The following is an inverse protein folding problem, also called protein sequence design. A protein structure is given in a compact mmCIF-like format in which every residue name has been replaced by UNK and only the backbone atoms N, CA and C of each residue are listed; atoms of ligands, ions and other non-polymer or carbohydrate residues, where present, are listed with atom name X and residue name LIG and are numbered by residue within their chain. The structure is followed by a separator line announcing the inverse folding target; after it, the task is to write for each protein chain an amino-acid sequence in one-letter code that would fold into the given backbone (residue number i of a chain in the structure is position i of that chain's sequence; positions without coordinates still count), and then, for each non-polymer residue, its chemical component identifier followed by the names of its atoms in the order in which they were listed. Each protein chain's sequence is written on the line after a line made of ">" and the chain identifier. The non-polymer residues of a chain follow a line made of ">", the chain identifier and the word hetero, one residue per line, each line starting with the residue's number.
data_IF_939111788497
#
_entry.id   IF_939111788497
#
_cell.length_a   1.000
_cell.length_b   1.000
_cell.length_c   1.000
_cell.angle_alpha   90.00
_cell.angle_beta   90.00
_cell.angle_gamma   90.00
#
_symmetry.space_group_name_H-M   'P 1'
#
loop_
_entity.id
_entity.type
_entity.pdbx_description
1 polymer ?
#
# COMPACT_ATOMS: atom_id res chain seq x y z
N UNK A 1 21.84 6.22 -16.16
CA UNK A 1 21.28 7.15 -15.28
C UNK A 1 21.32 5.81 -13.94
N UNK A 2 22.11 5.60 -12.87
CA UNK A 2 21.92 5.37 -11.83
C UNK A 2 21.00 5.39 -10.97
N UNK A 3 19.62 5.56 -10.90
CA UNK A 3 19.18 5.74 -9.74
C UNK A 3 18.99 5.70 -8.23
N UNK A 4 19.25 6.51 -7.82
CA UNK A 4 20.13 7.11 -6.82
C UNK A 4 18.73 6.88 -5.57
N UNK A 5 17.93 5.14 -5.97
CA UNK A 5 16.53 4.74 -4.97
C UNK A 5 16.38 4.88 -3.45
N UNK A 6 17.53 5.90 -3.12
CA UNK A 6 17.65 5.90 -1.45
C UNK A 6 16.45 6.62 -0.91
N UNK A 7 15.65 7.79 -1.77
CA UNK A 7 15.43 8.99 -0.83
C UNK A 7 13.52 9.04 -1.49
N UNK A 8 13.20 8.73 -1.96
CA UNK A 8 11.92 8.95 -2.52
C UNK A 8 10.73 9.37 -1.26
N UNK A 9 10.84 8.47 -0.56
CA UNK A 9 10.13 8.34 0.92
C UNK A 9 10.21 9.84 1.26
N UNK A 10 11.88 10.02 1.32
CA UNK A 10 12.26 10.74 2.30
C UNK A 10 11.96 12.27 1.64
N UNK A 11 11.83 12.23 0.36
CA UNK A 11 12.02 13.11 -0.36
C UNK A 11 10.40 13.68 -0.28
N UNK A 12 9.52 12.87 -0.43
CA UNK A 12 7.77 13.00 -0.14
C UNK A 12 7.74 13.56 1.30
N UNK A 13 8.19 12.75 2.30
CA UNK A 13 8.56 13.40 3.98
C UNK A 13 9.11 14.49 3.99
N UNK A 14 10.37 15.45 3.20
CA UNK A 14 10.63 16.36 2.97
C UNK A 14 9.34 17.44 2.69
N UNK A 15 8.57 17.08 2.01
CA UNK A 15 7.35 18.41 1.31
C UNK A 15 6.54 18.03 2.47
N UNK A 16 6.54 17.21 3.41
CA UNK A 16 5.68 16.85 4.13
C UNK A 16 5.24 17.86 5.52
N UNK A 17 7.10 18.59 5.73
CA UNK A 17 6.85 20.01 6.59
C UNK A 17 6.35 19.21 7.94
N UNK A 18 5.42 20.00 8.71
CA UNK A 18 4.83 19.86 10.27
C UNK A 18 4.12 19.07 10.39
N UNK A 19 3.37 18.09 9.09
CA UNK A 19 2.47 17.35 9.13
C UNK A 19 2.92 15.69 9.26
N UNK A 20 4.37 15.74 9.49
CA UNK A 20 5.52 14.37 9.72
C UNK A 20 4.78 14.18 11.06
N UNK A 21 4.58 15.04 12.09
CA UNK A 21 4.08 14.48 13.15
C UNK A 21 2.34 13.99 13.36
N UNK A 22 1.62 14.15 12.67
CA UNK A 22 0.66 13.34 12.07
C UNK A 22 0.95 12.23 11.45
N UNK A 23 1.90 12.02 10.52
CA UNK A 23 2.08 10.62 10.45
C UNK A 23 2.47 9.46 11.61
N UNK A 24 3.22 9.97 11.73
CA UNK A 24 4.58 9.47 13.31
C UNK A 24 2.93 9.14 13.97
N UNK A 25 2.03 9.91 14.27
CA UNK A 25 0.84 9.67 15.52
C UNK A 25 0.02 8.52 14.70
N UNK A 26 -0.38 8.11 13.23
CA UNK A 26 -0.70 7.47 12.79
C UNK A 26 -0.62 6.32 12.95
N UNK A 27 1.17 6.17 12.67
CA UNK A 27 1.44 5.11 13.18
C UNK A 27 1.49 4.41 14.12
N UNK A 28 1.54 5.00 15.25
CA UNK A 28 1.65 4.93 16.33
C UNK A 28 0.26 4.31 17.18
N UNK A 29 -0.94 4.89 16.23
CA UNK A 29 -2.42 4.47 16.51
C UNK A 29 -2.45 3.34 15.83
N UNK A 30 -1.75 2.84 14.84
CA UNK A 30 -1.82 1.73 13.70
C UNK A 30 -1.28 0.29 14.68
N UNK A 31 -0.21 0.90 15.02
CA UNK A 31 0.57 -0.05 16.31
C UNK A 31 0.10 -0.84 17.53
N UNK A 32 -0.58 0.37 18.37
CA UNK A 32 -1.20 0.21 19.16
C UNK A 32 -2.41 -0.45 18.88
N UNK A 33 -3.63 -0.22 17.84
CA UNK A 33 -4.67 -1.32 17.41
C UNK A 33 -4.15 -2.77 17.21
N UNK A 34 -2.73 -2.70 16.40
CA UNK A 34 -2.38 -4.24 16.41
C UNK A 34 -1.72 -5.37 17.38
N UNK A 35 -1.64 -4.48 18.72
CA UNK A 35 -1.56 -5.00 19.74
C UNK A 35 -2.62 -5.72 20.40
N UNK A 36 -4.05 -4.55 20.23
CA UNK A 36 -5.31 -5.22 20.72
C UNK A 36 -5.75 -6.30 19.71
N UNK A 37 -5.66 -6.42 18.75
CA UNK A 37 -5.40 -7.51 17.72
C UNK A 37 -4.79 -8.72 18.12
N UNK A 38 -4.08 -8.96 18.75
CA UNK A 38 -3.24 -10.19 19.75
C UNK A 38 -4.80 -10.83 20.53
N UNK A 39 -5.47 -9.91 21.25
CA UNK A 39 -6.02 -10.08 22.28
C UNK A 39 -7.12 -10.92 21.92
N UNK A 40 -7.54 -11.81 21.37
CA UNK A 40 -8.78 -12.50 20.52
C UNK A 40 -7.78 -14.15 20.59
N UNK A 41 -6.35 -13.78 19.97
CA UNK A 41 -5.61 -15.31 19.95
C UNK A 41 -5.32 -15.44 21.28
N UNK A 42 -4.86 -14.77 22.25
CA UNK A 42 -4.51 -15.16 23.60
C UNK A 42 -5.76 -16.15 24.41
N UNK A 43 -7.15 -15.10 23.87
CA UNK A 43 -8.40 -15.64 24.74
C UNK A 43 -8.43 -16.85 24.18
N UNK A 44 -8.28 -17.02 22.81
CA UNK A 44 -8.23 -18.80 22.33
C UNK A 44 -7.09 -19.54 23.13
N UNK A 45 -5.90 -19.33 23.09
CA UNK A 45 -5.00 -20.01 23.46
C UNK A 45 -5.50 -20.59 24.94
N UNK A 46 -5.96 -19.76 26.00
CA UNK A 46 -6.69 -19.74 27.53
C UNK A 46 -7.42 -20.59 27.64
N UNK A 47 -8.63 -20.45 26.48
CA UNK A 47 -9.61 -21.72 25.89
C UNK A 47 -9.16 -22.86 25.87
N UNK A 48 -8.25 -22.81 25.29
CA UNK A 48 -7.87 -24.32 24.95
C UNK A 48 -7.30 -24.93 26.36
N UNK A 49 -6.43 -24.11 26.73
CA UNK A 49 -5.83 -24.44 27.91
C UNK A 49 -7.04 -25.03 29.01
N UNK A 50 -7.90 -23.93 29.26
CA UNK A 50 -9.26 -24.60 29.76
C UNK A 50 -10.12 -25.78 29.60
N UNK A 51 -9.91 -25.66 28.34
CA UNK A 51 -10.31 -26.98 27.79
C UNK A 51 -9.75 -28.30 28.32
N UNK A 52 -8.06 -28.40 27.83
CA UNK A 52 -7.58 -29.44 28.19
C UNK A 52 -7.53 -29.41 29.60
N UNK A 53 -7.92 -28.89 30.72
CA UNK A 53 -7.86 -29.05 32.32
C UNK A 53 -9.47 -29.29 32.72
N UNK A 54 -10.35 -29.65 31.39
CA UNK A 54 -11.59 -30.14 31.76
C UNK A 54 -11.92 -29.44 32.91
N UNK A 55 -11.95 -27.55 33.00
CA UNK A 55 -12.42 -26.97 33.39
C UNK A 55 -13.80 -25.96 33.15
N UNK A 56 -13.99 -26.04 31.69
CA UNK A 56 -14.91 -25.30 31.12
C UNK A 56 -16.66 -25.16 31.58
N UNK A 57 -16.40 -23.89 32.44
CA UNK A 57 -18.29 -23.55 32.18
C UNK A 57 -17.92 -22.13 31.52
N UNK A 58 -19.20 -22.46 30.83
CA UNK A 58 -20.28 -21.14 30.23
C UNK A 58 -19.78 -19.95 30.57
N UNK A 59 -19.60 -19.71 31.91
CA UNK A 59 -19.41 -18.59 32.45
C UNK A 59 -17.79 -18.10 31.92
N UNK A 60 -17.09 -19.05 32.13
CA UNK A 60 -15.27 -18.46 31.63
C UNK A 60 -15.18 -18.57 29.93
N UNK A 61 -16.45 -19.30 29.31
CA UNK A 61 -16.22 -19.18 27.47
C UNK A 61 -16.63 -17.80 27.74
N UNK A 62 -17.33 -17.29 28.03
CA UNK A 62 -18.78 -16.18 27.41
C UNK A 62 -17.72 -14.66 28.42
N UNK A 63 -16.91 -14.85 29.64
CA UNK A 63 -15.80 -13.72 29.80
C UNK A 63 -14.52 -14.06 28.98
N UNK A 64 -14.01 -14.74 28.31
CA UNK A 64 -13.59 -14.80 27.58
C UNK A 64 -13.68 -14.09 26.35
N UNK A 65 -14.86 -14.32 25.51
CA UNK A 65 -15.33 -14.02 24.06
C UNK A 65 -15.55 -12.55 24.27
N UNK A 66 -16.45 -11.83 25.57
CA UNK A 66 -16.29 -10.60 25.59
C UNK A 66 -14.80 -9.87 25.60
N UNK A 67 -13.46 -10.55 26.25
CA UNK A 67 -12.36 -10.03 26.50
C UNK A 67 -12.23 -9.93 24.53
N UNK A 68 -12.66 -10.95 24.36
CA UNK A 68 -11.99 -11.04 22.54
C UNK A 68 -12.91 -9.53 21.73
N UNK A 69 -14.06 -9.90 21.78
CA UNK A 69 -14.75 -8.57 21.29
C UNK A 69 -14.36 -7.44 21.49
N UNK A 70 -14.10 -7.24 23.05
CA UNK A 70 -13.43 -5.79 23.70
C UNK A 70 -12.15 -5.48 22.67
N UNK A 71 -11.46 -6.53 22.66
CA UNK A 71 -10.10 -5.80 22.02
C UNK A 71 -9.97 -5.58 20.50
N UNK A 72 -10.88 -6.56 19.59
CA UNK A 72 -11.18 -6.06 18.67
C UNK A 72 -12.15 -4.97 18.38
N UNK A 73 -12.92 -4.55 18.89
CA UNK A 73 -13.61 -3.12 19.07
C UNK A 73 -12.40 -1.88 18.99
N UNK A 74 -12.06 -2.09 20.05
CA UNK A 74 -10.25 -1.22 20.33
C UNK A 74 -9.68 -1.62 19.03
N UNK A 75 -9.55 -2.52 18.24
CA UNK A 75 -8.48 -2.37 17.21
C UNK A 75 -8.97 -2.03 15.99
N UNK A 76 -10.49 -1.91 15.61
CA UNK A 76 -11.12 -1.30 14.94
C UNK A 76 -11.05 0.30 15.41
N UNK A 77 -11.48 1.15 16.59
CA UNK A 77 -10.91 2.40 16.89
C UNK A 77 -10.19 2.77 16.60
N UNK A 78 -8.91 2.29 17.03
CA UNK A 78 -7.67 2.56 17.23
C UNK A 78 -6.79 2.90 15.64
N UNK A 79 -7.61 1.27 14.62
CA UNK A 79 -7.66 1.77 13.23
C UNK A 79 -7.67 2.85 12.43
N UNK A 80 -9.38 3.03 12.95
CA UNK A 80 -9.95 3.94 12.54
C UNK A 80 -9.57 5.30 12.52
N UNK A 81 -8.92 5.81 13.53
CA UNK A 81 -8.66 6.96 13.97
C UNK A 81 -6.92 7.16 13.29
N UNK A 82 -6.06 5.79 13.24
CA UNK A 82 -4.91 6.09 12.28
C UNK A 82 -5.39 6.39 10.89
N UNK A 83 -6.10 5.75 10.12
CA UNK A 83 -6.15 5.78 9.05
C UNK A 83 -7.10 7.31 8.86
N UNK A 84 -7.93 7.83 9.61
CA UNK A 84 -8.37 9.21 9.53
C UNK A 84 -7.63 10.31 9.34
N UNK A 85 -6.42 10.05 10.58
CA UNK A 85 -5.54 11.09 10.69
C UNK A 85 -4.33 10.88 9.79
N UNK A 86 -4.26 9.67 9.01
CA UNK A 86 -3.89 9.67 7.84
C UNK A 86 -3.51 10.37 6.72
N UNK A 87 -5.27 10.34 6.27
CA UNK A 87 -6.02 10.82 5.16
C UNK A 87 -5.67 12.76 5.64
N UNK A 88 -6.28 12.70 6.78
CA UNK A 88 -5.89 14.13 7.30
C UNK A 88 -4.35 14.98 6.70
N UNK A 89 -2.91 14.40 7.35
CA UNK A 89 -1.96 14.83 6.98
C UNK A 89 -1.91 14.61 5.57
N UNK A 90 -2.51 13.48 4.91
CA UNK A 90 -1.87 13.45 3.46
C UNK A 90 -2.72 14.90 2.49
N UNK A 91 -3.79 14.97 3.11
CA UNK A 91 -4.52 15.97 2.53
C UNK A 91 -4.05 17.55 2.31
N UNK A 92 -3.01 17.93 3.76
CA UNK A 92 -2.56 19.03 4.19
C UNK A 92 -1.25 18.68 3.19
N UNK A 93 -0.42 17.74 2.99
CA UNK A 93 0.80 17.73 1.83
C UNK A 93 0.63 18.16 0.41
N UNK A 94 -0.66 17.65 0.18
CA UNK A 94 -0.83 17.52 -1.07
C UNK A 94 -1.21 18.74 -1.60
N UNK A 95 -2.30 19.71 -0.60
CA UNK A 95 -2.28 21.29 -0.79
C UNK A 95 -1.33 21.82 -1.06
N UNK A 96 -0.20 21.90 0.11
CA UNK A 96 1.08 22.34 -0.06
C UNK A 96 1.91 21.85 -1.18
N UNK A 97 1.99 20.77 -2.13
CA UNK A 97 2.53 20.18 -2.96
C UNK A 97 1.78 20.84 -4.57
N UNK A 98 0.44 20.86 -4.34
CA UNK A 98 -0.38 22.02 -5.01
C UNK A 98 0.10 23.33 -5.19
N UNK A 99 0.21 24.04 -4.14
CA UNK A 99 0.38 25.39 -4.01
C UNK A 99 1.93 25.74 -4.45
N UNK A 100 3.20 24.82 -3.75
CA UNK A 100 4.59 24.82 -4.75
C UNK A 100 4.46 24.87 -6.23
N UNK A 101 3.44 23.95 -6.83
CA UNK A 101 3.95 23.58 -8.50
C UNK A 101 3.18 24.73 -8.95
N UNK A 102 2.40 25.29 -8.58
CA UNK A 102 1.75 26.46 -8.97
C UNK A 102 2.69 27.46 -8.95
N UNK A 103 3.20 28.16 -7.84
CA UNK A 103 4.17 29.18 -7.25
C UNK A 103 5.38 28.75 -8.61
N UNK A 104 5.73 27.41 -8.60
CA UNK A 104 7.24 27.67 -9.82
C UNK A 104 6.27 27.52 -11.13
N UNK A 105 5.20 27.15 -11.60
CA UNK A 105 4.57 27.61 -13.02
C UNK A 105 4.82 29.31 -12.94
N UNK A 106 4.11 30.27 -12.03
CA UNK A 106 4.60 31.61 -12.10
C UNK A 106 5.82 31.95 -12.59
N UNK A 107 6.78 31.30 -12.08
CA UNK A 107 8.35 31.70 -12.02
C UNK A 107 8.80 31.20 -13.84
N UNK A 108 8.10 30.03 -13.77
CA UNK A 108 9.16 29.53 -15.61
C UNK A 108 9.12 30.72 -16.45
N UNK A 109 10.40 30.43 -17.12
CA UNK A 109 10.25 31.53 -18.56
C UNK A 109 8.99 31.28 -19.36
N UNK A 110 8.53 32.23 -19.78
CA UNK A 110 7.16 32.41 -20.80
C UNK A 110 7.19 31.00 -21.73
N UNK A 111 8.16 30.87 -22.63
CA UNK A 111 9.02 29.93 -23.80
C UNK A 111 8.98 28.46 -23.39
N UNK A 112 8.57 28.16 -22.05
CA UNK A 112 8.69 26.73 -21.57
C UNK A 112 7.05 26.77 -21.65
N UNK A 113 6.47 27.93 -21.24
CA UNK A 113 4.73 27.54 -20.74
C UNK A 113 4.22 27.42 -21.94
N UNK A 114 4.87 28.47 -23.05
CA UNK A 114 3.60 28.27 -24.40
C UNK A 114 4.29 26.56 -24.91
N UNK A 115 5.49 26.15 -25.21
CA UNK A 115 5.60 24.50 -25.54
C UNK A 115 5.59 23.95 -24.74
N UNK A 116 4.99 24.19 -23.78
CA UNK A 116 3.91 22.78 -22.65
C UNK A 116 2.62 22.95 -22.88
N UNK A 117 2.28 21.42 -23.49
CA UNK A 117 0.84 21.15 -23.49
C UNK A 117 0.11 21.24 -22.11
N UNK A 118 -0.94 22.10 -22.33
CA UNK A 118 -2.05 22.54 -21.40
C UNK A 118 -2.39 20.94 -20.56
N UNK A 119 -2.15 19.69 -21.01
CA UNK A 119 -2.20 18.32 -20.58
C UNK A 119 -1.01 18.10 -19.75
N UNK A 120 -0.08 18.87 -19.79
CA UNK A 120 1.10 18.29 -19.05
C UNK A 120 0.83 18.81 -17.97
N UNK A 121 0.63 20.04 -17.73
CA UNK A 121 -0.03 20.88 -16.18
C UNK A 121 -1.01 20.05 -15.96
N UNK A 122 -2.04 20.27 -16.68
CA UNK A 122 -3.54 19.17 -15.67
C UNK A 122 -2.70 18.39 -15.03
N UNK A 123 -1.89 17.04 -15.72
CA UNK A 123 -1.65 15.89 -15.51
C UNK A 123 -0.64 16.30 -14.15
N UNK A 124 -0.27 17.12 -14.21
CA UNK A 124 1.15 17.39 -13.45
C UNK A 124 0.57 17.84 -11.52
N UNK A 125 -0.44 19.05 -11.99
CA UNK A 125 -0.88 19.50 -10.71
C UNK A 125 -2.48 17.94 -9.78
N UNK A 126 -3.20 17.88 -10.90
CA UNK A 126 -4.50 16.96 -10.46
C UNK A 126 -3.61 15.33 -10.46
N UNK A 127 -3.86 14.56 -11.64
CA UNK A 127 -3.18 13.02 -11.63
C UNK A 127 -2.09 12.49 -11.38
N UNK A 128 -1.04 13.33 -10.76
CA UNK A 128 0.17 12.86 -10.35
C UNK A 128 0.06 13.09 -8.79
N UNK A 129 -0.14 13.89 -8.48
CA UNK A 129 -0.61 14.62 -7.23
C UNK A 129 -1.76 14.15 -6.54
N UNK A 130 -2.60 13.63 -6.96
CA UNK A 130 -3.94 13.00 -6.45
C UNK A 130 -3.40 11.61 -6.67
N UNK A 131 -2.68 10.64 -7.47
CA UNK A 131 -1.81 9.35 -7.07
C UNK A 131 -0.94 9.59 -5.69
N UNK A 132 -0.55 10.51 -5.65
CA UNK A 132 -0.07 10.60 -4.13
C UNK A 132 -0.74 10.60 -2.99
N UNK A 133 -2.28 11.11 -2.65
CA UNK A 133 -2.90 10.78 -1.68
C UNK A 133 -3.34 9.17 -1.50
N UNK A 134 -3.65 8.57 -2.16
CA UNK A 134 -3.80 7.17 -2.21
C UNK A 134 -2.50 6.36 -1.66
N UNK A 135 -0.99 6.58 -2.40
CA UNK A 135 -0.08 6.36 -1.75
C UNK A 135 0.17 6.67 -0.52
N UNK A 136 -0.08 7.98 -0.04
CA UNK A 136 0.39 8.11 1.21
C UNK A 136 -0.43 7.86 2.29
N UNK A 137 -1.76 7.38 2.30
CA UNK A 137 -2.84 8.41 3.29
C UNK A 137 -3.21 6.71 3.44
N UNK A 138 -2.93 5.54 2.58
CA UNK A 138 -3.08 4.36 2.99
C UNK A 138 -1.56 3.91 3.44
N UNK A 139 -0.96 4.01 2.86
CA UNK A 139 0.35 3.23 2.65
C UNK A 139 1.23 3.55 4.30
N UNK A 140 0.81 4.47 5.15
CA UNK A 140 1.16 4.48 5.92
C UNK A 140 0.98 3.37 7.54
N UNK A 141 -0.49 3.93 7.60
CA UNK A 141 -1.20 2.57 8.11
C UNK A 141 -1.13 1.55 8.09
N UNK A 142 -1.46 0.97 5.90
CA UNK A 142 -1.30 -0.68 5.99
C UNK A 142 0.09 -0.69 6.47
N UNK A 143 0.97 -0.13 5.84
CA UNK A 143 2.24 -0.84 5.88
C UNK A 143 2.73 -1.18 7.28
N UNK A 144 2.30 -0.18 8.34
CA UNK A 144 2.74 -0.64 9.36
C UNK A 144 1.96 -1.68 10.09
N UNK A 145 0.66 -1.58 10.01
CA UNK A 145 -0.13 -2.90 10.25
C UNK A 145 0.61 -4.27 9.87
N UNK A 146 0.74 -4.36 8.19
CA UNK A 146 1.14 -5.33 7.37
C UNK A 146 2.50 -6.03 8.22
N UNK A 147 3.78 -5.29 8.40
CA UNK A 147 4.70 -5.43 9.27
C UNK A 147 5.21 -5.83 10.53
N UNK A 148 3.98 -4.72 11.76
CA UNK A 148 4.17 -4.89 13.01
C UNK A 148 3.04 -6.35 13.04
N UNK A 149 1.90 -6.54 12.83
CA UNK A 149 1.09 -7.40 12.92
C UNK A 149 1.86 -9.50 12.70
N UNK A 150 2.48 -9.43 11.56
CA UNK A 150 3.17 -10.72 11.47
C UNK A 150 4.32 -11.21 12.69
N UNK A 151 5.20 -9.76 12.84
CA UNK A 151 5.97 -9.36 13.88
C UNK A 151 5.68 -9.74 15.30
N UNK A 152 4.82 -9.46 15.52
CA UNK A 152 4.00 -9.40 17.05
C UNK A 152 3.27 -10.31 17.09
N UNK A 153 3.25 -11.58 15.99
CA UNK A 153 2.34 -12.99 16.08
C UNK A 153 3.56 -13.70 16.35
N UNK A 154 4.82 -13.59 15.45
CA UNK A 154 6.10 -13.99 15.79
C UNK A 154 6.46 -14.26 16.97
N UNK A 155 6.76 -12.97 17.63
CA UNK A 155 6.80 -12.91 19.32
C UNK A 155 6.07 -13.26 19.76
N UNK A 156 4.39 -13.47 19.70
CA UNK A 156 3.61 -14.05 20.56
C UNK A 156 3.77 -15.54 20.39
N UNK A 157 3.55 -16.13 19.12
CA UNK A 157 4.44 -17.90 18.85
C UNK A 157 5.57 -17.96 20.30
N UNK A 158 6.81 -17.05 19.91
CA UNK A 158 7.94 -17.64 20.48
C UNK A 158 7.75 -17.46 22.10
N UNK A 159 7.27 -16.74 22.55
CA UNK A 159 6.48 -16.91 24.46
C UNK A 159 5.88 -17.94 24.90
N UNK A 160 4.97 -18.23 23.66
CA UNK A 160 4.04 -19.34 24.03
C UNK A 160 4.69 -20.52 23.96
N UNK A 161 5.54 -21.04 22.76
CA UNK A 161 6.38 -22.41 22.27
C UNK A 161 7.81 -21.91 21.00
N UNK A 162 8.73 -21.90 21.75
CA UNK A 162 9.86 -21.12 20.89
C UNK A 162 10.68 -22.26 19.94
N UNK A 163 10.07 -23.79 20.01
CA UNK A 163 9.58 -24.83 18.91
C UNK A 163 8.97 -24.41 17.61
N UNK A 164 7.84 -24.26 18.12
CA UNK A 164 6.99 -23.78 17.27
C UNK A 164 7.18 -22.23 16.56
N UNK A 165 7.85 -21.50 17.32
CA UNK A 165 8.44 -20.35 16.73
C UNK A 165 9.32 -20.17 15.75
N UNK A 166 10.27 -21.49 16.20
CA UNK A 166 11.29 -21.53 14.71
C UNK A 166 11.20 -21.90 13.52
N UNK A 167 9.77 -23.36 13.90
CA UNK A 167 9.13 -24.06 13.00
C UNK A 167 8.44 -22.65 11.53
N UNK A 168 7.75 -21.80 12.65
CA UNK A 168 6.99 -20.66 11.76
C UNK A 168 8.03 -20.02 11.24
N UNK A 169 9.43 -19.72 11.35
CA UNK A 169 10.33 -18.79 11.03
C UNK A 169 10.76 -19.50 9.68
N UNK A 170 10.61 -20.96 9.67
CA UNK A 170 11.17 -22.00 8.20
C UNK A 170 10.31 -21.59 7.66
N UNK A 171 9.08 -21.42 7.35
CA UNK A 171 7.90 -21.30 6.27
C UNK A 171 8.59 -19.60 5.66
N UNK A 172 9.14 -18.74 6.00
CA UNK A 172 9.40 -17.75 5.13
C UNK A 172 10.55 -17.64 4.43
N UNK A 173 11.42 -18.47 4.54
CA UNK A 173 12.97 -18.78 3.90
C UNK A 173 11.94 -20.33 3.00
N UNK A 174 11.45 -20.99 3.32
CA UNK A 174 10.71 -21.77 2.07
C UNK A 174 9.42 -20.85 1.29
N UNK A 175 8.65 -20.25 1.80
CA UNK A 175 8.21 -19.46 1.20
C UNK A 175 9.09 -18.10 -0.05
N UNK A 176 10.02 -18.18 0.19
CA UNK A 176 10.75 -17.33 -0.11
C UNK A 176 11.38 -18.27 -1.40
N UNK A 177 12.01 -19.31 -1.00
CA UNK A 177 12.73 -20.10 -2.86
C UNK A 177 11.44 -20.36 -3.67
N UNK A 178 9.67 -20.43 -3.01
CA UNK A 178 9.00 -20.99 -4.09
C UNK A 178 9.17 -19.26 -4.60
N UNK A 179 9.04 -18.66 -4.23
CA UNK A 179 8.68 -17.13 -4.96
C UNK A 179 10.42 -16.60 -5.97
N UNK A 180 11.63 -17.00 -5.62
CA UNK A 180 12.37 -16.98 -6.46
C UNK A 180 12.29 -17.70 -7.69
N UNK A 181 11.57 -19.22 -7.59
CA UNK A 181 11.73 -20.48 -8.25
C UNK A 181 10.64 -19.45 -9.73
N UNK A 182 9.50 -18.94 -8.93
CA UNK A 182 8.36 -18.01 -9.72
C UNK A 182 8.79 -16.87 -10.32
N UNK A 183 9.90 -15.99 -9.52
CA UNK A 183 10.22 -14.77 -10.48
C UNK A 183 11.76 -15.32 -11.14
N UNK A 184 11.71 -16.28 -11.55
CA UNK A 184 13.21 -16.42 -12.50
C UNK A 184 13.22 -16.15 -13.76
N UNK A 185 11.75 -16.13 -13.86
CA UNK A 185 11.54 -16.01 -15.62
C UNK A 185 10.67 -14.89 -16.08
N UNK A 186 10.57 -14.18 -15.00
CA UNK A 186 9.71 -12.68 -14.80
C UNK A 186 9.99 -11.45 -15.23
N UNK A 187 11.08 -10.98 -15.97
CA UNK A 187 11.92 -10.19 -16.96
C UNK A 187 11.83 -10.32 -18.15
N UNK A 188 11.96 -11.75 -18.44
CA UNK A 188 11.67 -11.81 -19.51
C UNK A 188 10.32 -12.42 -20.16
N UNK A 189 9.40 -12.86 -19.19
CA UNK A 189 7.97 -12.55 -19.82
C UNK A 189 7.22 -11.44 -19.58
N UNK A 190 7.56 -10.41 -18.89
CA UNK A 190 7.37 -9.15 -18.71
C UNK A 190 7.82 -8.41 -19.72
N UNK A 191 9.07 -8.22 -20.35
CA UNK A 191 9.57 -8.30 -21.54
C UNK A 191 8.86 -8.63 -22.71
N UNK A 192 8.34 -9.62 -22.89
CA UNK A 192 7.54 -9.70 -23.96
C UNK A 192 6.19 -9.47 -23.81
N UNK A 193 5.74 -9.20 -22.97
CA UNK A 193 4.23 -9.13 -22.76
C UNK A 193 4.05 -7.22 -22.52
N UNK A 194 5.33 -6.80 -22.31
CA UNK A 194 5.20 -4.93 -22.80
C UNK A 194 5.87 -4.83 -24.11
N UNK A 195 6.84 -5.46 -25.02
CA UNK A 195 6.94 -5.45 -26.50
C UNK A 195 5.44 -5.63 -27.11
N UNK A 196 4.90 -7.06 -26.54
CA UNK A 196 3.50 -7.19 -27.30
C UNK A 196 2.28 -5.83 -27.07
N UNK A 197 2.36 -5.50 -25.95
CA UNK A 197 1.63 -4.52 -25.78
C UNK A 197 2.07 -3.23 -26.88
N UNK A 198 2.74 -2.35 -26.90
CA UNK A 198 3.87 -1.56 -27.74
C UNK A 198 2.99 -1.83 -28.78
N UNK A 199 3.56 -2.84 -29.37
CA UNK A 199 3.51 -3.21 -30.92
C UNK A 199 1.91 -3.23 -31.00
N UNK A 200 0.96 -3.71 -30.41
CA UNK A 200 -0.44 -3.30 -30.63
C UNK A 200 -0.71 -2.26 -30.56
N UNK A 201 -0.50 -1.40 -29.04
CA UNK A 201 -0.95 0.40 -29.39
C UNK A 201 -0.57 1.52 -30.75
N UNK A 202 1.26 0.87 -31.36
CA UNK A 202 1.24 1.37 -32.30
C UNK A 202 0.53 1.32 -33.48
N UNK A 203 0.46 -0.45 -33.66
CA UNK A 203 -0.58 -0.44 -34.87
C UNK A 203 -2.35 0.24 -34.24
N UNK A 204 -2.56 0.52 -33.30
CA UNK A 204 -4.05 1.11 -33.57
C UNK A 204 -3.65 2.23 -33.76
N UNK A 205 -2.49 3.22 -32.88
CA UNK A 205 -2.42 4.50 -33.38
C UNK A 205 -1.96 4.77 -34.99
N UNK A 206 -1.41 4.26 -35.62
CA UNK A 206 -1.27 3.99 -37.17
C UNK A 206 -2.86 3.69 -37.79
N UNK A 207 -3.93 2.90 -37.48
CA UNK A 207 -4.98 2.41 -37.75
C UNK A 207 -5.86 4.02 -37.43
N UNK A 208 -6.08 4.27 -36.63
CA UNK A 208 -6.51 5.37 -36.27
C UNK A 208 -5.99 6.61 -37.05
N UNK A 209 -4.44 6.76 -37.06
CA UNK A 209 -4.68 8.15 -38.35
C UNK A 209 -4.51 7.75 -39.78
N UNK A 210 -4.69 6.48 -39.97
CA UNK A 210 -5.18 5.73 -40.97
C UNK A 210 -6.37 5.45 -41.89
N UNK A 211 -7.54 5.78 -41.16
CA UNK A 211 -8.74 5.27 -40.77
C UNK A 211 -9.57 5.90 -42.26
N UNK A 212 -9.18 7.61 -42.43
CA UNK A 212 -9.66 8.17 -43.67
C UNK A 212 -9.22 7.48 -45.04
N UNK A 213 -8.07 7.08 -45.14
CA UNK A 213 -7.40 5.98 -46.00
C UNK A 213 -7.78 4.87 -46.00
N UNK A 214 -8.36 3.84 -45.20
CA UNK A 214 -8.89 2.47 -45.23
C UNK A 214 -9.97 2.57 -45.49
N UNK A 215 -11.12 3.47 -45.07
CA UNK A 215 -12.53 3.93 -45.25
C UNK A 215 -12.18 4.34 -46.97
N UNK A 216 -11.46 4.74 -47.59
CA UNK A 216 -11.30 5.32 -49.07
C UNK A 216 -11.55 4.31 -49.76
N UNK A 217 -10.33 3.52 -49.07
CA UNK A 217 -10.28 1.95 -50.38
C UNK A 217 -11.06 1.38 -50.27
N UNK A 218 -11.67 1.76 -49.36
CA UNK A 218 -13.11 0.22 -48.81
C UNK A 218 -12.45 -0.71 -48.84
N UNK A 219 -11.67 -1.01 -47.81
CA UNK A 219 -10.75 -2.36 -47.35
C UNK A 219 -11.11 -2.85 -46.16
N UNK A 220 -12.96 -2.31 -45.59
CA UNK A 220 -13.09 -3.06 -45.03
C UNK A 220 -14.01 -4.24 -45.55
N UNK A 221 -13.64 -4.98 -45.23
CA UNK A 221 -14.13 -6.99 -45.39
C UNK A 221 -13.42 -7.44 -46.53
N UNK A 222 -12.46 -7.98 -46.50
CA UNK A 222 -12.30 -9.48 -47.34
C UNK A 222 -11.34 -10.09 -46.22
N UNK A 223 -11.70 -10.65 -45.09
CA UNK A 223 -11.68 -11.70 -44.50
C UNK A 223 -12.65 -11.86 -43.24
#
# INVERSE_FOLDING_TARGET
>A
MKSNNKNAISQLLKYAGGEKKQLYRSILLATIGELFGMIPFLAIAKLIEKIYQSEVSFRTVLYLTLIALFGQILKGIFTLYSTITSHKATFHILKNIRSLVAEKMLRVPMGVMIDTPIGKFKNLIVDIVSKLEDSMAHFMPEITSSIVSPVLFLILIFTLDYRMGLASLLTIPLGMLGYIGMMKDYEFRSKTYTTAQNNMNSTLVEYINGIEVIKAFNLELSR
#
